data_IF_541999616229
#
_entry.id   IF_541999616229
#
_cell.length_a   1.000
_cell.length_b   1.000
_cell.length_c   1.000
_cell.angle_alpha   90.00
_cell.angle_beta   90.00
_cell.angle_gamma   90.00
#
_symmetry.space_group_name_H-M   'P 1'
#
loop_
_entity.id
_entity.type
_entity.pdbx_description
1 polymer ?
#
# COMPACT_ATOMS: atom_id res chain seq x y z
N UNK A 1 6.07 12.14 -27.55
CA UNK A 1 4.71 12.24 -26.11
C UNK A 1 4.82 10.72 -25.54
N UNK A 2 4.82 10.47 -24.38
CA UNK A 2 4.15 9.02 -23.93
C UNK A 2 2.77 8.31 -24.65
N UNK A 3 2.39 7.04 -24.14
CA UNK A 3 1.47 6.73 -25.23
C UNK A 3 0.27 6.65 -23.94
N UNK A 4 0.84 6.80 -22.42
CA UNK A 4 -0.10 7.02 -21.34
C UNK A 4 -0.18 9.05 -20.84
N UNK A 5 -1.43 8.91 -20.55
CA UNK A 5 -1.40 10.37 -19.68
C UNK A 5 -2.04 10.46 -18.32
N UNK A 6 -2.13 9.22 -18.16
CA UNK A 6 -2.42 8.04 -16.47
C UNK A 6 -1.62 7.50 -15.99
N UNK A 7 -0.88 7.91 -14.92
CA UNK A 7 0.18 6.58 -13.68
C UNK A 7 -0.37 6.96 -12.43
N UNK A 8 -0.48 5.23 -12.52
CA UNK A 8 -0.99 4.84 -11.54
C UNK A 8 -0.23 3.72 -10.65
N UNK A 9 0.24 4.03 -9.65
CA UNK A 9 1.31 3.22 -8.55
C UNK A 9 0.59 2.60 -7.85
N UNK A 10 1.19 1.39 -7.32
CA UNK A 10 1.00 0.78 -5.47
C UNK A 10 2.18 1.65 -4.84
N UNK A 11 1.73 1.30 -3.56
CA UNK A 11 2.81 2.43 -2.70
C UNK A 11 3.91 1.38 -1.72
N UNK A 12 3.78 0.04 -1.19
CA UNK A 12 4.31 -0.06 -0.38
C UNK A 12 4.91 -1.19 -1.63
N UNK A 13 6.54 -0.94 -1.55
CA UNK A 13 7.92 -2.01 -2.51
C UNK A 13 8.35 -1.10 -3.89
N UNK A 14 6.51 -0.30 -4.18
CA UNK A 14 7.21 0.58 -5.25
C UNK A 14 7.32 2.01 -5.01
N UNK A 15 7.07 2.98 -4.68
CA UNK A 15 7.30 3.99 -4.00
C UNK A 15 8.34 4.02 -3.06
N UNK A 16 7.79 3.09 -1.90
CA UNK A 16 8.54 3.69 -0.60
C UNK A 16 8.64 2.13 -0.27
N UNK A 17 9.94 1.79 0.06
CA UNK A 17 9.78 0.67 1.43
C UNK A 17 9.47 1.02 2.92
N UNK A 18 8.23 0.08 2.66
CA UNK A 18 7.75 -0.09 4.61
C UNK A 18 7.94 -1.00 5.33
N UNK A 19 8.82 -1.86 4.68
CA UNK A 19 8.79 -3.46 5.23
C UNK A 19 9.46 -3.24 6.83
N UNK A 20 10.49 -2.59 6.60
CA UNK A 20 10.59 -1.93 8.34
C UNK A 20 9.67 -2.34 9.79
N UNK A 21 8.94 -1.17 8.96
CA UNK A 21 7.51 -0.81 9.81
C UNK A 21 6.37 -2.13 9.64
N UNK A 22 6.66 -2.27 8.62
CA UNK A 22 5.59 -3.74 8.48
C UNK A 22 5.65 -4.81 9.30
N UNK A 23 6.85 -5.35 9.24
CA UNK A 23 7.80 -6.50 10.12
C UNK A 23 7.72 -6.14 11.17
N UNK A 24 7.98 -5.24 11.65
CA UNK A 24 7.95 -4.68 13.47
C UNK A 24 6.06 -4.74 13.77
N UNK A 25 5.31 -3.94 12.91
CA UNK A 25 3.72 -4.72 13.37
C UNK A 25 3.33 -5.89 13.44
N UNK A 26 3.67 -6.86 12.44
CA UNK A 26 3.08 -8.11 12.63
C UNK A 26 4.08 -9.13 13.62
N UNK A 27 5.16 -8.60 13.92
CA UNK A 27 6.01 -9.72 15.05
C UNK A 27 5.17 -8.74 16.34
N UNK A 28 5.08 -7.56 16.35
CA UNK A 28 4.20 -7.12 17.97
C UNK A 28 3.04 -7.81 18.15
N UNK A 29 1.95 -7.91 16.78
CA UNK A 29 0.60 -8.47 17.16
C UNK A 29 0.88 -9.99 17.33
N UNK A 30 1.62 -10.59 16.29
CA UNK A 30 1.77 -11.97 16.67
C UNK A 30 2.15 -12.86 17.85
N UNK A 31 3.28 -11.81 18.99
CA UNK A 31 3.41 -11.70 20.42
C UNK A 31 2.40 -11.21 21.37
N UNK A 32 1.91 -10.11 21.02
CA UNK A 32 1.04 -9.58 22.14
C UNK A 32 -0.44 -10.95 21.70
N UNK A 33 -1.28 -11.60 21.00
CA UNK A 33 -2.09 -12.58 20.98
C UNK A 33 -1.65 -13.98 20.63
N UNK A 34 -0.38 -13.99 21.23
CA UNK A 34 0.36 -15.66 22.32
C UNK A 34 0.48 -16.72 20.50
N UNK A 35 0.77 -16.13 19.43
CA UNK A 35 1.45 -16.87 18.13
C UNK A 35 2.84 -17.06 18.10
N UNK A 36 3.65 -18.07 17.67
CA UNK A 36 4.88 -17.76 17.13
C UNK A 36 5.01 -17.29 16.87
N UNK A 37 6.53 -16.94 16.47
CA UNK A 37 7.23 -15.89 15.72
C UNK A 37 7.36 -16.36 14.60
N UNK A 38 7.09 -15.29 13.15
CA UNK A 38 7.69 -15.63 11.90
C UNK A 38 8.84 -14.61 11.85
N UNK A 39 9.32 -15.96 10.57
CA UNK A 39 10.66 -15.53 10.13
C UNK A 39 10.14 -14.24 9.40
N UNK A 40 11.62 -13.32 9.13
CA UNK A 40 11.20 -11.81 8.50
C UNK A 40 10.83 -12.00 6.79
N UNK A 41 11.26 -13.50 6.25
CA UNK A 41 10.86 -13.24 4.86
C UNK A 41 9.43 -13.82 4.94
N UNK A 42 8.71 -14.20 5.73
CA UNK A 42 7.44 -14.98 5.78
C UNK A 42 6.74 -13.86 5.83
N UNK A 43 6.98 -13.05 7.14
CA UNK A 43 6.04 -11.67 6.86
C UNK A 43 6.41 -10.96 5.84
N UNK A 44 7.71 -10.82 5.02
CA UNK A 44 7.76 -10.09 4.01
C UNK A 44 7.06 -10.15 2.66
N UNK A 45 6.86 -11.21 2.55
CA UNK A 45 5.81 -12.25 1.85
C UNK A 45 4.40 -12.18 1.64
N UNK A 46 3.83 -11.23 2.88
CA UNK A 46 2.64 -11.20 3.05
C UNK A 46 2.45 -9.24 2.67
N UNK A 47 3.30 -8.54 2.40
CA UNK A 47 2.86 -7.37 2.07
C UNK A 47 2.30 -7.48 0.37
N UNK A 48 1.17 -6.30 0.43
CA UNK A 48 -0.04 -6.09 -0.22
C UNK A 48 -1.13 -6.97 0.08
N UNK A 49 -1.12 -7.59 0.72
CA UNK A 49 -2.17 -8.70 1.20
C UNK A 49 -3.36 -7.97 2.11
N UNK A 50 -4.49 -7.68 1.81
CA UNK A 50 -5.24 -7.40 3.35
C UNK A 50 -4.62 -7.96 4.68
N UNK A 51 -4.65 -7.59 5.98
CA UNK A 51 -4.16 -7.43 6.91
C UNK A 51 -5.00 -9.00 7.72
N UNK A 52 -6.20 -9.32 7.11
CA UNK A 52 -6.66 -10.65 7.68
C UNK A 52 -6.16 -11.41 7.11
N UNK A 53 -5.92 -11.55 5.69
CA UNK A 53 -5.09 -12.39 5.16
C UNK A 53 -3.88 -12.99 5.26
N UNK A 54 -3.19 -11.74 5.93
CA UNK A 54 -2.07 -11.97 5.89
C UNK A 54 -1.79 -12.58 8.13
N UNK A 55 -3.09 -12.10 8.38
CA UNK A 55 -2.86 -12.88 9.84
C UNK A 55 -3.20 -14.18 9.77
N UNK A 56 -4.07 -14.56 8.72
CA UNK A 56 -4.68 -15.92 8.14
C UNK A 56 -3.64 -16.82 7.97
N UNK A 57 -2.77 -16.65 7.04
CA UNK A 57 -1.34 -16.99 6.53
C UNK A 57 -0.32 -17.11 7.48
N UNK A 58 -0.25 -16.14 8.65
CA UNK A 58 0.86 -15.85 9.99
C UNK A 58 0.63 -16.66 10.95
N UNK A 59 -0.65 -17.08 11.06
CA UNK A 59 -1.08 -18.31 12.09
C UNK A 59 -1.04 -19.30 11.92
N UNK A 60 -1.48 -19.93 10.54
CA UNK A 60 -1.29 -20.75 10.01
C UNK A 60 -2.88 -21.27 10.27
N UNK A 61 -3.73 -20.63 9.98
CA UNK A 61 -5.42 -20.60 10.29
C UNK A 61 -5.83 -20.53 9.57
N UNK A 62 -6.87 -20.96 8.90
CA UNK A 62 -8.13 -20.23 7.96
C UNK A 62 -9.50 -19.56 8.29
N UNK A 63 -9.44 -18.55 8.48
CA UNK A 63 -10.73 -17.33 9.19
C UNK A 63 -10.38 -17.67 10.36
N UNK A 64 -9.01 -17.62 10.90
CA UNK A 64 -8.53 -16.96 12.62
C UNK A 64 -9.76 -15.54 12.98
N UNK A 65 -10.59 -16.73 14.06
CA UNK A 65 -11.38 -16.16 15.33
C UNK A 65 -10.92 -14.47 15.34
N UNK A 66 -9.68 -14.65 15.97
CA UNK A 66 -9.15 -13.27 16.28
C UNK A 66 -8.57 -12.22 14.92
N UNK A 67 -8.69 -12.98 13.99
CA UNK A 67 -7.75 -12.06 12.83
C UNK A 67 -8.52 -10.40 12.94
N UNK A 68 -9.27 -10.18 12.77
CA UNK A 68 -10.09 -8.82 13.03
C UNK A 68 -9.27 -7.89 14.23
N UNK A 69 -9.75 -8.58 15.73
CA UNK A 69 -8.81 -7.86 16.67
C UNK A 69 -7.40 -7.86 16.94
N UNK A 70 -6.81 -8.86 15.62
CA UNK A 70 -5.16 -9.11 15.38
C UNK A 70 -4.93 -7.43 14.96
N UNK A 71 -6.25 -7.21 13.24
CA UNK A 71 -5.86 -6.39 12.48
C UNK A 71 -6.04 -4.92 13.38
N UNK A 72 -6.99 -5.28 14.17
CA UNK A 72 -7.18 -3.59 15.16
C UNK A 72 -5.71 -2.90 15.95
N UNK A 73 -4.81 -4.36 16.82
CA UNK A 73 -3.63 -4.09 17.17
C UNK A 73 -2.76 -3.96 16.19
N UNK A 74 -2.69 -4.11 14.81
CA UNK A 74 -2.01 -4.00 13.95
C UNK A 74 -2.08 -2.52 13.31
N UNK A 75 -3.08 -2.15 13.28
CA UNK A 75 -3.75 -0.50 12.90
C UNK A 75 -3.07 0.41 14.04
N UNK A 76 -3.13 0.25 15.17
CA UNK A 76 -2.87 0.86 16.36
C UNK A 76 -2.01 0.50 16.55
N UNK A 77 -0.70 -0.22 16.44
CA UNK A 77 0.67 -0.28 16.48
C UNK A 77 1.56 -0.02 15.11
N UNK A 78 0.93 0.27 14.30
CA UNK A 78 0.92 0.93 12.61
C UNK A 78 1.21 2.62 12.68
N UNK A 79 -0.05 3.33 13.10
CA UNK A 79 -0.16 4.84 13.63
C UNK A 79 0.89 5.42 14.71
N UNK A 80 1.39 4.31 15.25
CA UNK A 80 2.67 4.91 16.17
C UNK A 80 4.09 4.76 15.19
N UNK A 81 4.37 3.63 14.71
CA UNK A 81 5.54 3.26 13.72
C UNK A 81 5.50 3.74 12.06
N UNK A 82 4.72 3.74 11.83
CA UNK A 82 4.69 2.89 10.29
C UNK A 82 5.24 4.13 9.48
N UNK A 83 4.99 5.33 9.80
CA UNK A 83 5.59 6.67 9.05
C UNK A 83 7.11 7.26 9.14
N UNK A 84 7.31 6.48 10.43
CA UNK A 84 8.81 6.75 10.55
C UNK A 84 9.52 5.75 10.37
N UNK A 85 9.18 4.65 9.39
CA UNK A 85 10.08 3.41 9.30
C UNK A 85 9.59 3.30 7.43
N UNK A 86 8.66 4.18 7.30
CA UNK A 86 8.56 3.72 5.37
C UNK A 86 9.45 4.96 4.61
N UNK A 87 10.05 4.35 4.02
CA UNK A 87 11.08 5.24 3.30
C UNK A 87 11.12 5.17 1.80
N UNK A 88 11.01 6.61 1.35
CA UNK A 88 10.97 6.61 -0.47
C UNK A 88 12.04 5.82 -0.89
N UNK A 89 12.24 5.24 -2.11
CA UNK A 89 12.94 5.21 -2.93
C UNK A 89 13.88 6.40 -3.71
N UNK A 90 14.97 6.44 -3.72
CA UNK A 90 15.76 7.41 -4.29
C UNK A 90 14.89 8.57 -5.39
N UNK A 91 14.87 7.82 -5.93
CA UNK A 91 14.04 8.63 -7.71
C UNK A 91 12.86 9.00 -7.48
N UNK A 92 11.74 8.76 -6.43
CA UNK A 92 10.46 8.20 -6.39
C UNK A 92 10.00 9.86 -6.25
N UNK A 93 10.72 10.74 -5.51
CA UNK A 93 9.81 11.97 -5.25
C UNK A 93 9.88 12.84 -6.56
N UNK A 94 11.34 12.77 -7.15
CA UNK A 94 11.91 13.44 -8.19
C UNK A 94 11.04 12.90 -9.78
N UNK A 95 10.51 11.54 -9.87
CA UNK A 95 10.03 11.21 -11.15
C UNK A 95 8.62 11.40 -10.88
N UNK A 96 7.83 11.86 -9.60
CA UNK A 96 6.42 11.67 -9.51
C UNK A 96 6.19 13.47 -10.10
N UNK A 97 7.29 14.21 -9.35
CA UNK A 97 7.27 15.83 -10.15
C UNK A 97 7.31 16.06 -11.21
N UNK A 98 8.00 15.10 -11.95
CA UNK A 98 8.22 14.77 -13.45
C UNK A 98 7.25 14.79 -13.92
N UNK A 99 6.56 13.98 -13.75
CA UNK A 99 5.12 13.29 -14.32
C UNK A 99 3.93 14.72 -14.60
N UNK A 100 3.97 15.16 -13.35
CA UNK A 100 3.19 16.19 -12.73
C UNK A 100 3.80 17.39 -13.98
N UNK A 101 5.31 17.79 -13.80
CA UNK A 101 5.32 18.84 -14.37
C UNK A 101 5.04 18.62 -16.13
N UNK A 102 5.05 17.12 -16.74
CA UNK A 102 5.03 16.52 -18.05
C UNK A 102 3.39 16.86 -17.82
N UNK A 103 2.50 17.07 -17.34
CA UNK A 103 0.91 17.23 -16.99
C UNK A 103 0.36 15.92 -17.18
N UNK A 104 1.16 14.87 -17.00
CA UNK A 104 0.82 13.58 -16.64
C UNK A 104 -0.59 13.24 -15.26
N UNK A 105 -1.34 12.94 -14.98
CA UNK A 105 -2.24 12.70 -13.79
C UNK A 105 -1.73 11.43 -13.20
N UNK A 106 -1.39 11.55 -11.92
CA UNK A 106 -0.50 10.63 -10.91
C UNK A 106 -1.75 10.51 -10.04
N UNK A 107 -2.28 9.01 -10.06
CA UNK A 107 -2.83 8.27 -8.94
C UNK A 107 -1.96 7.03 -8.00
N UNK A 108 -2.14 6.37 -6.80
CA UNK A 108 -1.94 5.94 -6.01
C UNK A 108 -3.28 4.46 -5.44
N UNK A 109 -2.93 3.58 -5.91
CA UNK A 109 -4.06 2.83 -5.34
C UNK A 109 -2.95 1.19 -4.41
N UNK A 110 -3.77 1.56 -3.16
CA UNK A 110 -2.36 0.48 -1.92
C UNK A 110 -3.89 -0.19 -1.31
N UNK A 111 -3.10 -1.07 -0.45
CA UNK A 111 -4.32 -1.93 0.57
C UNK A 111 -3.67 -1.13 1.87
N UNK A 112 -2.70 -0.16 1.73
CA UNK A 112 -2.13 0.68 2.85
C UNK A 112 -3.21 1.62 2.89
N UNK A 113 -3.62 2.25 4.42
CA UNK A 113 -4.53 3.27 4.55
C UNK A 113 -3.95 5.04 3.80
N UNK A 114 -4.70 5.49 3.17
CA UNK A 114 -4.66 6.90 2.24
C UNK A 114 -4.39 8.05 4.09
N UNK A 115 -4.76 7.96 4.76
CA UNK A 115 -3.60 8.60 5.62
C UNK A 115 -2.27 8.50 5.84
N UNK A 116 -1.87 7.23 5.95
CA UNK A 116 -0.35 6.87 6.03
C UNK A 116 0.27 7.19 5.32
N UNK A 117 -0.36 7.27 3.63
CA UNK A 117 0.51 7.23 2.55
C UNK A 117 0.53 9.11 2.36
N UNK A 118 -0.33 9.71 2.91
CA UNK A 118 -0.37 11.33 2.64
C UNK A 118 0.49 11.92 3.80
N UNK A 119 0.90 11.01 5.50
CA UNK A 119 1.62 11.51 6.11
C UNK A 119 3.06 11.12 5.80
N UNK A 120 3.09 10.36 5.04
CA UNK A 120 4.77 9.76 4.50
C UNK A 120 5.18 11.08 3.31
N UNK A 121 4.54 11.22 2.79
CA UNK A 121 4.14 12.51 1.79
C UNK A 121 4.46 13.98 2.64
N UNK A 122 3.80 14.11 3.79
CA UNK A 122 4.31 15.49 4.36
C UNK A 122 5.56 15.49 5.37
N UNK A 123 5.72 14.35 5.42
CA UNK A 123 6.85 14.23 6.71
C UNK A 123 7.99 14.23 6.39
N UNK A 124 8.31 13.33 5.29
CA UNK A 124 9.64 13.25 3.85
C UNK A 124 9.90 14.09 2.78
N UNK A 125 8.38 14.55 2.47
CA UNK A 125 9.19 14.71 0.92
C UNK A 125 8.63 16.97 1.37
N UNK A 126 7.80 16.97 1.99
CA UNK A 126 6.92 18.24 2.51
C UNK A 126 5.62 18.39 1.44
N UNK A 127 5.75 17.64 0.58
CA UNK A 127 4.81 17.72 -0.54
C UNK A 127 4.46 16.10 -1.58
N UNK A 128 3.22 16.38 -1.47
CA UNK A 128 2.06 15.31 -2.24
C UNK A 128 2.32 15.58 -4.06
N UNK A 129 3.30 14.84 -4.35
CA UNK A 129 2.86 15.25 -6.11
C UNK A 129 2.22 13.91 -6.59
N UNK A 130 0.87 13.91 -5.88
CA UNK A 130 -0.03 12.99 -6.84
C UNK A 130 -1.53 13.48 -6.94
N UNK A 131 -2.26 12.85 -7.57
CA UNK A 131 -3.90 13.77 -7.63
C UNK A 131 -4.59 13.07 -6.72
N UNK A 132 -4.60 11.54 -6.73
CA UNK A 132 -5.54 10.48 -6.27
C UNK A 132 -5.09 9.69 -5.39
N UNK A 133 -5.37 9.23 -4.28
CA UNK A 133 -5.20 8.38 -3.45
C UNK A 133 -6.75 7.46 -3.48
N UNK A 134 -6.05 6.41 -3.54
CA UNK A 134 -7.27 4.88 -2.86
C UNK A 134 -6.62 4.24 -2.09
N UNK A 135 -6.79 4.53 -0.54
CA UNK A 135 -6.32 3.67 0.40
C UNK A 135 -7.45 2.15 0.35
N UNK A 136 -6.64 1.79 1.05
CA UNK A 136 -7.55 0.21 1.45
C UNK A 136 -8.90 -0.07 2.30
N UNK A 137 -8.98 1.44 2.73
CA UNK A 137 -10.75 1.85 3.19
C UNK A 137 -11.34 2.87 2.54
N UNK A 138 -10.45 2.62 0.76
CA UNK A 138 -11.72 3.18 -0.09
C UNK A 138 -12.64 1.84 -0.16
N UNK A 139 -12.40 1.01 -0.73
CA UNK A 139 -12.53 -0.08 -0.89
C UNK A 139 -13.43 -1.37 -0.30
N UNK A 140 -14.51 -2.38 -1.13
CA UNK A 140 -14.86 -3.30 -0.55
C UNK A 140 -14.13 -4.27 -0.98
N UNK A 141 -13.46 -4.63 -1.89
CA UNK A 141 -12.77 -5.92 -2.36
C UNK A 141 -11.25 -4.94 -2.59
N UNK A 142 -10.35 -5.77 -1.97
CA UNK A 142 -9.03 -5.41 -2.09
C UNK A 142 -8.19 -5.76 -3.38
N UNK A 143 -7.15 -5.57 -3.91
CA UNK A 143 -5.98 -6.24 -4.68
C UNK A 143 -5.99 -7.56 -4.17
N UNK A 144 -6.17 -8.35 -5.60
CA UNK A 144 -6.40 -8.26 -7.35
C UNK A 144 -7.34 -7.80 -7.38
N UNK A 145 -8.68 -7.90 -7.21
CA UNK A 145 -9.81 -6.71 -7.17
C UNK A 145 -9.11 -5.69 -7.47
N UNK A 146 -9.90 -5.49 -9.28
CA UNK A 146 -9.71 -4.46 -9.88
C UNK A 146 -10.59 -2.88 -9.50
N UNK A 147 -11.19 -2.96 -8.15
CA UNK A 147 -12.22 -1.88 -7.65
C UNK A 147 -11.24 -0.46 -7.57
N UNK A 148 -10.26 -0.66 -6.74
CA UNK A 148 -9.52 0.29 -6.42
C UNK A 148 -9.10 0.96 -7.87
N UNK A 149 -8.36 0.33 -9.14
CA UNK A 149 -8.63 0.74 -10.15
C UNK A 149 -8.95 1.34 -10.98
N UNK A 150 -10.20 1.09 -10.81
CA UNK A 150 -11.86 1.48 -11.76
C UNK A 150 -11.86 2.71 -10.61
N UNK A 151 -11.89 2.65 -9.49
CA UNK A 151 -12.64 3.81 -8.82
C UNK A 151 -11.23 5.50 -9.54
N UNK A 152 -10.06 5.49 -9.27
CA UNK A 152 -9.34 6.00 -10.17
C UNK A 152 -9.70 6.33 -11.36
N UNK A 153 -9.47 5.44 -12.04
CA UNK A 153 -10.05 5.64 -13.71
C UNK A 153 -11.51 6.33 -13.75
N UNK A 154 -12.41 5.77 -13.05
CA UNK A 154 -13.58 6.94 -13.24
C UNK A 154 -13.55 8.06 -12.53
N UNK A 155 -12.31 8.67 -11.66
CA UNK A 155 -12.30 10.29 -10.79
C UNK A 155 -11.71 10.62 -11.91
N UNK A 156 -10.70 10.37 -12.59
CA UNK A 156 -10.31 10.71 -13.78
C UNK A 156 -10.62 11.16 -14.90
N UNK A 157 -12.03 10.34 -15.13
CA UNK A 157 -12.31 10.36 -16.41
C UNK A 157 -11.43 9.75 -17.41
N UNK A 158 -10.89 8.91 -17.01
CA UNK A 158 -9.37 8.20 -18.27
C UNK A 158 -9.86 6.85 -18.65
N UNK A 159 -9.97 6.65 -20.23
CA UNK A 159 -9.96 5.33 -21.15
C UNK A 159 -8.71 4.73 -20.36
N UNK A 160 -9.46 3.51 -19.84
CA UNK A 160 -8.21 2.44 -19.46
C UNK A 160 -7.31 2.04 -20.10
N UNK A 161 -7.12 2.23 -22.29
CA UNK A 161 -6.03 2.23 -22.53
C UNK A 161 -4.86 3.38 -22.28
N UNK A 162 -5.03 4.38 -22.02
CA UNK A 162 -4.62 5.57 -21.59
C UNK A 162 -3.78 5.18 -20.34
N UNK A 163 -3.96 4.83 -19.45
CA UNK A 163 -3.33 4.29 -18.14
C UNK A 163 -2.28 3.39 -17.94
N UNK A 164 -1.64 3.90 -17.04
CA UNK A 164 -0.24 2.82 -17.04
C UNK A 164 -0.51 2.46 -15.25
N UNK A 165 -0.77 1.12 -14.93
CA UNK A 165 -0.38 0.69 -13.55
C UNK A 165 0.59 0.17 -13.32
N UNK A 166 1.29 0.90 -11.98
CA UNK A 166 2.73 0.17 -12.01
C UNK A 166 2.87 -0.53 -10.46
N UNK A 167 3.16 -1.47 -10.16
CA UNK A 167 3.50 -2.34 -9.01
C UNK A 167 4.25 -3.09 -8.72
N UNK A 168 4.62 -4.20 -7.40
CA UNK A 168 5.77 -4.85 -7.21
C UNK A 168 5.61 -5.83 -7.23
N UNK A 169 4.40 -6.51 -7.12
CA UNK A 169 3.83 -8.09 -6.73
C UNK A 169 2.91 -8.48 -7.58
N UNK A 170 2.86 -9.76 -7.71
CA UNK A 170 2.13 -10.49 -8.81
C UNK A 170 0.24 -10.08 -8.58
N UNK A 171 0.46 -9.51 -7.20
CA UNK A 171 -0.84 -8.88 -7.09
C UNK A 171 -1.81 -7.49 -7.99
N UNK A 172 -0.37 -6.95 -8.19
CA UNK A 172 -0.75 -5.65 -9.03
C UNK A 172 -1.14 -5.63 -10.56
N UNK A 173 -0.44 -7.21 -11.12
CA UNK A 173 -0.79 -7.73 -12.63
C UNK A 173 -1.40 -8.78 -12.35
N UNK A 174 -2.82 -9.14 -11.69
CA UNK A 174 -3.80 -9.75 -11.95
C UNK A 174 -4.92 -9.15 -12.11
#
# INVERSE_FOLDING_TARGET
MSKYRYFVFDFDLTLADSSEGILECFKHVLKEFGYPPKDDRTIYNTIGMTLVDAFDLLTDMSDNPQREDMRKAYVKKADEVMVKKTYFYDDTIAILQTLQNAGVKVGIVSTKYRYRIVNTFNEQAGSLPVDIIVGGEDVTRAKPDPQGLDLIIERFGADKSDVLYIGDSYIDAE
#
